data_IF_222511832284
#
_entry.id   IF_222511832284
#
_cell.length_a   1.000
_cell.length_b   1.000
_cell.length_c   1.000
_cell.angle_alpha   90.00
_cell.angle_beta   90.00
_cell.angle_gamma   90.00
#
_symmetry.space_group_name_H-M   'P 1'
#
loop_
_entity.id
_entity.type
_entity.pdbx_description
1 polymer ?
#
# COMPACT_ATOMS: atom_id res chain seq x y z
N UNK A 1 1.88 8.34 16.27
CA UNK A 1 1.92 7.81 14.87
C UNK A 1 2.50 8.89 14.27
N UNK A 2 4.22 8.92 13.29
CA UNK A 2 4.51 9.84 12.95
C UNK A 2 3.77 10.42 11.36
N UNK A 3 2.82 11.02 11.38
CA UNK A 3 1.96 11.81 10.09
C UNK A 3 2.27 11.58 8.84
N UNK A 4 3.66 11.07 8.48
CA UNK A 4 4.39 10.90 7.28
C UNK A 4 4.22 9.68 6.65
N UNK A 5 3.85 8.48 7.91
CA UNK A 5 3.55 7.11 7.77
C UNK A 5 2.10 6.86 7.11
N UNK A 6 1.10 7.65 7.65
CA UNK A 6 0.07 7.83 7.32
C UNK A 6 -0.11 8.33 5.92
N UNK A 7 -0.06 9.33 5.70
CA UNK A 7 0.24 10.09 4.88
C UNK A 7 0.27 8.84 3.67
N UNK A 8 1.69 8.09 3.81
CA UNK A 8 1.96 7.46 2.99
C UNK A 8 1.21 6.19 2.23
N UNK A 9 0.76 5.67 3.86
CA UNK A 9 -0.42 4.64 3.57
C UNK A 9 -1.61 4.78 3.00
N UNK A 10 -1.86 5.93 3.26
CA UNK A 10 -3.12 6.36 2.51
C UNK A 10 -3.06 7.22 1.00
N UNK A 11 -2.31 7.14 0.79
CA UNK A 11 -1.38 7.68 -0.86
C UNK A 11 -1.46 6.33 -1.87
N UNK A 12 -0.50 5.23 -0.67
CA UNK A 12 -0.55 3.59 -1.66
C UNK A 12 -2.15 3.30 -2.08
N UNK A 13 -2.77 3.38 -0.53
CA UNK A 13 -4.46 2.89 -1.08
C UNK A 13 -4.57 2.97 -2.59
N UNK A 14 -4.95 4.87 -2.24
CA UNK A 14 -5.74 5.58 -3.49
C UNK A 14 -4.80 5.12 -4.88
N UNK A 15 -3.23 5.22 -4.98
CA UNK A 15 -2.38 5.58 -6.02
C UNK A 15 -1.53 3.83 -5.86
N UNK A 16 -1.95 3.03 -7.00
CA UNK A 16 -2.13 1.38 -6.96
C UNK A 16 -0.42 1.63 -8.37
N UNK A 17 0.10 3.11 -8.88
CA UNK A 17 1.42 2.47 -9.25
C UNK A 17 2.52 3.44 -8.17
N UNK A 18 1.73 4.17 -7.14
CA UNK A 18 2.42 4.10 -6.27
C UNK A 18 3.01 3.36 -5.28
N UNK A 19 1.68 2.28 -4.76
CA UNK A 19 2.04 1.19 -4.23
C UNK A 19 2.73 -0.01 -4.51
N UNK A 20 2.56 -0.21 -6.04
CA UNK A 20 3.34 -1.11 -6.79
C UNK A 20 5.44 -0.58 -6.65
N UNK A 21 5.29 0.62 -6.58
CA UNK A 21 6.37 1.30 -6.59
C UNK A 21 7.22 1.02 -5.33
N UNK A 22 6.02 1.25 -4.20
CA UNK A 22 6.57 1.34 -2.48
C UNK A 22 7.02 -0.35 -2.08
N UNK A 23 6.25 -1.49 -2.96
CA UNK A 23 6.60 -2.80 -2.19
C UNK A 23 7.63 -2.99 -3.17
N UNK A 24 8.26 -2.87 -4.36
CA UNK A 24 9.45 -3.20 -5.30
C UNK A 24 10.31 -2.46 -4.39
N UNK A 25 10.32 -0.94 -4.58
CA UNK A 25 11.53 -0.47 -4.04
C UNK A 25 11.23 0.73 -2.78
N UNK A 26 10.43 0.32 -1.70
CA UNK A 26 10.85 0.96 -0.35
C UNK A 26 10.91 2.50 0.01
N UNK A 27 12.71 1.67 -0.03
CA UNK A 27 13.55 3.21 0.07
C UNK A 27 13.30 4.56 -0.77
N UNK A 28 13.56 4.10 -2.40
CA UNK A 28 13.68 4.89 -3.25
C UNK A 28 12.06 5.85 -3.66
N UNK A 29 10.51 4.91 -3.16
CA UNK A 29 9.85 5.96 -3.43
C UNK A 29 9.32 6.57 -2.53
N UNK A 30 9.74 6.12 -1.11
CA UNK A 30 9.52 7.47 -0.25
C UNK A 30 10.20 8.54 -0.62
N UNK A 31 11.92 8.29 -0.79
CA UNK A 31 12.95 9.50 -0.96
C UNK A 31 12.42 10.21 -2.24
N UNK A 32 11.38 9.62 -3.14
CA UNK A 32 11.32 9.99 -4.35
C UNK A 32 10.00 11.29 -3.95
N UNK A 33 9.62 10.67 -2.94
CA UNK A 33 8.05 11.63 -2.01
C UNK A 33 8.67 12.88 -1.39
N UNK A 34 10.02 13.22 -1.12
CA UNK A 34 10.52 14.09 -0.48
C UNK A 34 11.14 13.55 0.90
N UNK A 35 10.16 12.39 1.25
CA UNK A 35 10.09 12.15 2.81
C UNK A 35 11.28 11.34 3.60
N UNK A 36 12.19 11.43 4.57
CA UNK A 36 13.15 10.33 4.80
C UNK A 36 12.32 10.06 6.30
N UNK A 37 12.56 8.37 6.01
CA UNK A 37 11.79 7.74 7.22
C UNK A 37 12.57 6.62 7.52
N UNK A 38 12.85 6.09 8.88
CA UNK A 38 13.32 5.06 9.52
C UNK A 38 13.49 3.92 9.03
N UNK A 39 14.31 2.94 8.98
CA UNK A 39 13.90 1.45 8.75
C UNK A 39 12.50 0.94 9.34
N UNK A 40 12.10 1.41 10.33
CA UNK A 40 11.43 0.74 11.38
C UNK A 40 9.79 1.35 10.70
N UNK A 41 9.59 2.32 10.37
CA UNK A 41 8.80 3.57 9.59
C UNK A 41 8.62 2.81 8.30
N UNK A 42 9.52 2.74 7.33
CA UNK A 42 9.40 2.07 5.96
C UNK A 42 8.83 0.19 6.43
N UNK A 43 9.00 -0.35 7.49
CA UNK A 43 8.92 -1.77 7.33
C UNK A 43 7.22 -1.56 7.96
N UNK A 44 6.73 -0.70 8.65
CA UNK A 44 5.35 -0.17 8.53
C UNK A 44 4.69 -0.23 7.78
N UNK A 45 5.41 1.20 6.92
CA UNK A 45 4.38 1.51 5.65
C UNK A 45 4.60 0.13 4.58
N UNK A 46 5.44 -0.51 4.51
CA UNK A 46 5.25 -1.34 3.27
C UNK A 46 3.93 -3.02 4.22
N UNK A 47 4.80 -3.10 5.32
CA UNK A 47 3.43 -4.37 5.95
C UNK A 47 1.99 -3.43 5.96
N UNK A 48 1.37 -2.25 5.73
CA UNK A 48 0.52 -2.22 5.97
C UNK A 48 -0.32 -1.70 4.10
N UNK A 49 0.57 -1.46 3.52
CA UNK A 49 0.41 -0.80 2.34
C UNK A 49 0.35 -2.65 1.78
N UNK A 50 1.03 -3.87 1.95
CA UNK A 50 0.98 -4.99 1.70
C UNK A 50 -0.57 -6.03 2.20
N UNK A 51 -0.79 -5.37 3.36
CA UNK A 51 -1.87 -5.76 3.65
C UNK A 51 -3.54 -5.33 2.98
N UNK A 52 -3.15 -4.10 2.73
CA UNK A 52 -4.62 -2.85 1.85
C UNK A 52 -4.24 -3.95 0.49
N UNK A 53 -3.23 -4.34 -0.09
CA UNK A 53 -3.11 -5.19 -1.22
C UNK A 53 -3.82 -5.98 -1.95
N UNK A 54 -3.74 -7.07 0.01
CA UNK A 54 -4.23 -8.16 -0.21
C UNK A 54 -6.02 -8.22 0.25
N UNK A 55 -6.11 -7.32 0.74
CA UNK A 55 -7.81 -6.89 1.01
C UNK A 55 -8.46 -6.92 -0.27
N UNK A 56 -8.04 -5.86 -0.77
CA UNK A 56 -8.33 -5.63 -2.15
C UNK A 56 -8.54 -6.88 -3.46
N UNK A 57 -7.49 -7.57 -3.09
CA UNK A 57 -7.63 -8.91 -4.27
C UNK A 57 -8.46 -9.74 -3.93
N UNK A 58 -8.88 -10.04 -2.42
CA UNK A 58 -9.48 -11.00 -2.23
C UNK A 58 -11.13 -10.20 -1.86
N UNK A 59 -11.57 -8.66 -2.11
CA UNK A 59 -12.57 -8.67 -2.12
C UNK A 59 -13.00 -8.81 -3.87
N UNK A 60 -12.30 -8.63 -4.77
CA UNK A 60 -11.97 -8.63 -5.79
C UNK A 60 -12.71 -10.12 -6.22
N UNK A 61 -12.03 -11.05 -5.55
CA UNK A 61 -12.09 -12.67 -5.96
C UNK A 61 -13.71 -12.92 -5.53
N UNK A 62 -14.37 -12.26 -4.03
CA UNK A 62 -15.20 -12.58 -3.68
C UNK A 62 -16.78 -11.81 -4.62
N UNK A 63 -15.95 -10.43 -4.94
CA UNK A 63 -17.30 -10.05 -5.87
C UNK A 63 -17.49 -10.28 -7.03
N UNK A 64 -16.22 -10.94 -7.65
CA UNK A 64 -16.43 -12.06 -8.94
C UNK A 64 -16.84 -13.42 -8.53
N UNK A 65 -17.16 -13.90 -7.34
CA UNK A 65 -17.42 -15.34 -7.32
C UNK A 65 -19.12 -14.71 -6.87
N UNK A 66 -19.27 -13.78 -6.26
CA UNK A 66 -20.78 -13.11 -6.33
C UNK A 66 -21.63 -12.63 -7.55
N UNK A 67 -20.90 -12.82 -8.46
CA UNK A 67 -21.67 -12.71 -9.60
C UNK A 67 -22.17 -13.72 -10.62
N UNK A 68 -21.75 -14.64 -10.40
CA UNK A 68 -21.75 -16.24 -11.32
C UNK A 68 -22.86 -17.14 -10.89
N UNK A 69 -23.95 -16.58 -10.36
CA UNK A 69 -25.00 -17.10 -10.23
C UNK A 69 -26.40 -16.63 -11.10
N UNK A 70 -26.47 -16.33 -11.79
CA UNK A 70 -27.86 -15.74 -12.48
C UNK A 70 -27.76 -16.16 -13.42
#
# INVERSE_FOLDING_TARGET
>A
MNPDVERLIGRAVSDKAFRDALINDPKDTIRSSGLTLTEDEITKVVDAVARVKKDNKDEAIEAAAAGYWF
#
